data_IF_697842400242
#
_entry.id   IF_697842400242
#
_cell.length_a   1.000
_cell.length_b   1.000
_cell.length_c   1.000
_cell.angle_alpha   90.00
_cell.angle_beta   90.00
_cell.angle_gamma   90.00
#
_symmetry.space_group_name_H-M   'P 1'
#
loop_
_entity.id
_entity.type
_entity.pdbx_description
1 polymer ?
#
# COMPACT_ATOMS: atom_id res chain seq x y z
N UNK A 1 15.68 -23.42 20.30
CA UNK A 1 14.80 -22.79 19.54
C UNK A 1 13.68 -22.71 18.32
N UNK A 2 13.06 -22.29 18.53
CA UNK A 2 11.67 -22.71 17.19
C UNK A 2 12.39 -21.98 16.52
N UNK A 3 13.17 -23.03 15.34
CA UNK A 3 13.09 -22.43 14.10
C UNK A 3 12.11 -22.14 12.67
N UNK A 4 11.01 -21.39 13.44
CA UNK A 4 9.94 -20.71 12.80
C UNK A 4 10.28 -19.77 12.09
N UNK A 5 10.19 -20.14 10.15
CA UNK A 5 10.48 -18.73 9.82
C UNK A 5 9.73 -17.70 10.09
N UNK A 6 10.12 -16.10 10.03
CA UNK A 6 9.45 -15.11 10.01
C UNK A 6 8.69 -15.01 8.89
N UNK A 7 7.38 -14.81 9.49
CA UNK A 7 6.04 -14.66 8.92
C UNK A 7 6.55 -13.38 7.21
N UNK A 8 5.55 -13.56 6.53
CA UNK A 8 5.53 -12.22 5.49
C UNK A 8 4.60 -11.29 6.08
N UNK A 9 4.76 -10.04 5.24
CA UNK A 9 3.93 -8.69 6.04
C UNK A 9 2.90 -8.88 5.58
N UNK A 10 2.32 -9.72 4.30
CA UNK A 10 0.97 -10.29 4.16
C UNK A 10 0.14 -10.78 5.69
N UNK A 11 1.01 -12.07 5.32
CA UNK A 11 0.56 -13.03 6.45
C UNK A 11 0.15 -12.51 8.02
N UNK A 12 1.72 -11.55 8.21
CA UNK A 12 1.03 -10.82 9.76
C UNK A 12 0.15 -9.89 9.72
N UNK A 13 -0.16 -8.76 8.47
CA UNK A 13 -0.90 -7.95 8.55
C UNK A 13 -2.57 -8.80 8.45
N UNK A 14 -2.75 -10.16 8.64
CA UNK A 14 -3.66 -10.80 8.61
C UNK A 14 -4.27 -11.09 6.89
N UNK A 15 -3.57 -10.84 6.17
CA UNK A 15 -3.95 -11.57 4.61
C UNK A 15 -4.65 -10.64 4.14
N UNK A 16 -5.55 -11.28 2.87
CA UNK A 16 -6.27 -10.65 1.91
C UNK A 16 -7.35 -9.85 2.51
N UNK A 17 -8.07 -10.88 3.52
CA UNK A 17 -9.28 -10.10 4.33
C UNK A 17 -9.10 -8.43 5.05
N UNK A 18 -7.80 -8.57 5.87
CA UNK A 18 -7.29 -7.09 6.42
C UNK A 18 -6.99 -6.51 5.68
N UNK A 19 -5.99 -6.63 4.18
CA UNK A 19 -5.96 -5.62 3.91
C UNK A 19 -6.84 -5.11 2.65
N UNK A 20 -8.22 -5.86 2.76
CA UNK A 20 -9.43 -5.43 2.04
C UNK A 20 -10.37 -4.33 3.07
N UNK A 21 -10.30 -4.58 4.37
CA UNK A 21 -11.07 -4.05 5.38
C UNK A 21 -10.05 -2.72 5.41
N UNK A 22 -8.78 -2.42 5.71
CA UNK A 22 -8.14 -1.67 5.02
C UNK A 22 -7.85 -0.46 3.93
N UNK A 23 -8.31 -1.04 3.07
CA UNK A 23 -8.25 -0.16 2.16
C UNK A 23 -9.64 0.29 1.56
N UNK A 24 -10.93 -0.53 1.99
CA UNK A 24 -12.15 -0.48 2.59
C UNK A 24 -12.58 1.55 3.30
N UNK A 25 -11.58 1.10 4.42
CA UNK A 25 -11.35 1.89 5.62
C UNK A 25 -10.97 3.28 5.26
N UNK A 26 -9.99 2.93 4.11
CA UNK A 26 -9.04 4.27 4.03
C UNK A 26 -9.74 5.11 2.82
N UNK A 27 -10.59 4.25 1.65
CA UNK A 27 -11.44 4.84 0.74
C UNK A 27 -12.57 5.85 1.75
N UNK A 28 -13.37 4.88 2.07
CA UNK A 28 -13.87 6.15 3.02
C UNK A 28 -13.79 7.72 3.80
N UNK A 29 -12.15 7.25 3.61
CA UNK A 29 -11.99 8.58 4.79
C UNK A 29 -11.83 9.69 3.48
N UNK A 30 -10.70 8.86 2.64
CA UNK A 30 -10.88 9.39 1.22
C UNK A 30 -11.90 10.49 0.70
N UNK A 31 -13.22 9.95 0.13
CA UNK A 31 -14.28 10.22 0.24
C UNK A 31 -14.76 11.48 0.67
N UNK A 32 -14.29 11.71 2.34
CA UNK A 32 -14.40 12.88 2.96
C UNK A 32 -13.62 14.07 3.14
N UNK A 33 -12.44 13.52 2.19
CA UNK A 33 -11.45 14.22 2.41
C UNK A 33 -11.36 15.28 1.41
N UNK A 34 -11.20 16.77 1.80
CA UNK A 34 -11.30 17.90 0.97
C UNK A 34 -10.44 17.68 0.06
N UNK A 35 -8.88 17.46 0.01
CA UNK A 35 -7.47 17.59 -0.99
C UNK A 35 -7.58 16.58 -1.19
N UNK A 36 -8.33 15.21 -1.13
CA UNK A 36 -8.24 13.84 -1.71
C UNK A 36 -9.58 13.71 -2.40
N UNK A 37 -10.60 14.18 -2.39
CA UNK A 37 -11.64 13.54 -3.22
C UNK A 37 -11.65 14.29 -4.23
N UNK A 38 -11.50 15.27 -4.61
CA UNK A 38 -10.63 15.66 -6.03
C UNK A 38 -9.84 14.25 -6.93
N UNK A 39 -9.20 13.99 -6.33
CA UNK A 39 -8.13 13.53 -6.94
C UNK A 39 -8.96 11.57 -7.31
N UNK A 40 -9.40 11.46 -6.42
CA UNK A 40 -10.60 10.04 -6.49
C UNK A 40 -11.72 10.44 -7.00
N UNK A 41 -11.77 11.84 -7.37
CA UNK A 41 -13.19 11.63 -8.24
C UNK A 41 -13.43 10.25 -9.46
N UNK A 42 -14.48 9.87 -9.36
CA UNK A 42 -14.68 8.91 -10.83
C UNK A 42 -13.93 7.77 -10.13
N UNK A 43 -13.30 7.47 -9.94
CA UNK A 43 -12.69 6.29 -9.25
C UNK A 43 -13.36 5.16 -10.00
N UNK A 44 -12.96 4.10 -9.80
CA UNK A 44 -12.96 2.84 -10.33
C UNK A 44 -14.20 2.34 -9.42
N UNK A 45 -15.19 1.77 -9.40
CA UNK A 45 -15.84 1.06 -7.79
C UNK A 45 -15.21 0.30 -7.22
N UNK A 46 -14.32 -0.40 -7.74
CA UNK A 46 -13.56 -1.61 -7.42
C UNK A 46 -12.12 -1.35 -6.90
N UNK A 47 -11.59 -0.08 -6.79
CA UNK A 47 -10.04 0.88 -6.50
C UNK A 47 -9.96 0.20 -5.05
N UNK A 48 -10.73 0.06 -3.86
CA UNK A 48 -10.33 -0.24 -2.61
C UNK A 48 -9.63 -1.64 -3.15
N UNK A 49 -10.37 -2.67 -4.10
CA UNK A 49 -9.85 -4.08 -4.11
C UNK A 49 -8.59 -4.06 -4.33
N UNK A 50 -8.55 -3.06 -5.39
CA UNK A 50 -6.97 -2.94 -6.62
C UNK A 50 -6.43 -3.29 -5.52
N UNK A 51 -6.71 -1.88 -4.90
CA UNK A 51 -5.17 -1.37 -3.80
C UNK A 51 -4.79 -2.51 -2.55
N UNK A 52 -5.75 -3.05 -2.43
CA UNK A 52 -5.38 -4.26 -1.77
C UNK A 52 -4.89 -5.60 -2.07
N UNK A 53 -5.08 -5.85 -3.09
CA UNK A 53 -4.32 -6.69 -3.96
C UNK A 53 -2.88 -5.97 -4.25
N UNK A 54 -2.61 -5.16 -4.39
CA UNK A 54 -1.41 -4.21 -5.24
C UNK A 54 -0.46 -4.44 -3.39
N UNK A 55 -1.27 -4.30 -2.49
CA UNK A 55 -0.34 -4.05 -0.82
C UNK A 55 -0.31 -5.43 -0.90
N UNK A 56 -1.36 -6.69 -0.99
CA UNK A 56 -0.69 -7.75 -0.47
C UNK A 56 0.20 -9.03 -1.42
N UNK A 57 0.30 -8.26 -2.45
CA UNK A 57 1.66 -9.16 -3.59
C UNK A 57 2.94 -8.09 -3.48
N UNK A 58 2.95 -6.68 -2.72
CA UNK A 58 3.85 -5.87 -2.28
C UNK A 58 4.26 -7.06 -0.91
N UNK A 59 3.31 -7.12 -0.05
CA UNK A 59 3.95 -7.69 1.25
C UNK A 59 4.08 -8.99 1.37
N UNK A 60 4.27 -9.69 0.22
CA UNK A 60 4.67 -11.32 -0.05
C UNK A 60 3.35 -12.30 -0.18
N UNK A 61 2.41 -11.80 -0.72
CA UNK A 61 1.37 -12.35 -0.87
C UNK A 61 1.16 -12.91 -2.08
N UNK A 62 0.02 -13.54 -2.61
CA UNK A 62 -0.34 -13.78 -3.99
C UNK A 62 0.43 -12.96 -4.93
N UNK A 63 0.58 -13.25 -6.08
CA UNK A 63 0.76 -12.58 -7.33
C UNK A 63 -0.68 -12.05 -8.09
N UNK A 64 -1.45 -11.77 -7.26
CA UNK A 64 -2.99 -11.71 -7.65
C UNK A 64 -3.23 -10.03 -8.51
N UNK A 65 -2.76 -9.25 -7.62
CA UNK A 65 -2.52 -7.89 -8.69
C UNK A 65 -1.66 -8.19 -10.20
N UNK A 66 -1.23 -8.55 -10.15
CA UNK A 66 -0.16 -9.18 -11.19
C UNK A 66 -1.08 -9.92 -12.57
N UNK A 67 -2.06 -11.00 -12.11
CA UNK A 67 -2.60 -11.90 -12.58
C UNK A 67 -4.06 -11.30 -12.97
N UNK A 68 -4.73 -10.19 -11.89
CA UNK A 68 -5.88 -9.55 -12.44
C UNK A 68 -5.41 -8.07 -13.14
N UNK A 69 -4.78 -7.16 -12.97
CA UNK A 69 -4.73 -6.06 -13.08
C UNK A 69 -3.25 -6.13 -13.84
N UNK A 70 -2.29 -6.64 -14.57
CA UNK A 70 -1.35 -6.81 -15.42
C UNK A 70 0.12 -6.09 -14.27
N UNK A 71 0.23 -6.45 -13.21
CA UNK A 71 1.60 -6.08 -12.37
C UNK A 71 1.43 -4.07 -12.65
N UNK A 72 3.16 -4.42 -12.28
CA UNK A 72 3.68 -2.63 -11.98
C UNK A 72 3.37 -1.99 -12.97
N UNK A 73 3.30 -2.70 -14.61
CA UNK A 73 2.83 -1.63 -15.60
C UNK A 73 1.49 -0.95 -15.48
N UNK A 74 0.39 -1.47 -14.88
CA UNK A 74 -0.71 -1.18 -15.07
C UNK A 74 -1.12 -0.11 -14.02
N UNK A 75 -0.32 -0.30 -12.54
CA UNK A 75 -0.32 0.58 -11.61
C UNK A 75 0.55 2.12 -12.15
N UNK A 76 1.26 1.64 -12.59
CA UNK A 76 2.13 3.10 -13.18
C UNK A 76 1.20 3.95 -13.87
N UNK A 77 0.79 2.86 -14.82
CA UNK A 77 -0.26 3.82 -15.98
C UNK A 77 -1.44 4.58 -14.92
N UNK A 78 -1.89 4.80 -13.84
CA UNK A 78 -3.31 4.71 -13.15
C UNK A 78 -2.59 6.22 -12.85
N UNK A 79 -1.38 6.10 -12.70
CA UNK A 79 -0.30 7.11 -11.97
C UNK A 79 -0.07 8.32 -12.93
N UNK A 80 0.30 8.03 -13.51
CA UNK A 80 1.01 9.15 -15.08
C UNK A 80 -0.36 9.99 -15.43
N UNK A 81 0.95 11.33 -14.93
CA UNK A 81 -0.13 12.66 -15.76
C UNK A 81 -0.98 13.62 -14.65
N UNK A 82 -1.18 12.75 -13.16
CA UNK A 82 -2.25 12.91 -12.23
C UNK A 82 -1.37 14.36 -11.57
N UNK A 83 -0.46 14.66 -11.79
CA UNK A 83 0.27 15.74 -10.95
C UNK A 83 0.07 15.90 -9.49
N UNK A 84 0.36 14.69 -9.17
CA UNK A 84 0.04 14.34 -7.61
C UNK A 84 1.10 15.38 -6.66
N UNK A 85 0.97 16.31 -6.23
CA UNK A 85 1.62 17.06 -5.39
C UNK A 85 1.85 16.23 -3.75
N UNK A 86 2.99 17.25 -3.04
CA UNK A 86 3.73 16.84 -2.05
C UNK A 86 2.73 16.65 -0.57
N UNK A 87 1.42 18.02 -0.64
CA UNK A 87 0.30 17.99 -0.22
C UNK A 87 -0.49 16.63 0.01
N UNK A 88 -1.02 16.20 -0.90
CA UNK A 88 -1.93 15.16 -1.42
C UNK A 88 -1.32 13.68 -0.89
N UNK A 89 -0.28 13.56 -1.31
CA UNK A 89 0.94 12.56 -1.03
C UNK A 89 0.74 12.26 0.86
N UNK A 90 0.83 13.54 0.96
CA UNK A 90 1.40 13.49 2.67
C UNK A 90 -0.49 13.51 3.65
N UNK A 91 -1.66 13.92 2.67
CA UNK A 91 -2.86 13.88 3.47
C UNK A 91 -2.88 11.70 2.86
N UNK A 92 -2.73 11.23 1.77
CA UNK A 92 -2.98 10.17 1.95
C UNK A 92 -2.53 9.46 2.67
N UNK A 93 -0.90 9.32 2.76
CA UNK A 93 0.03 8.57 3.82
C UNK A 93 -0.95 8.88 5.39
N UNK A 94 -1.10 10.22 5.68
CA UNK A 94 -2.11 9.85 7.21
C UNK A 94 -3.33 9.61 6.80
N UNK A 95 -4.02 9.14 6.21
CA UNK A 95 -5.51 8.71 6.19
C UNK A 95 -5.08 7.55 6.35
N UNK A 96 -4.22 6.86 5.42
CA UNK A 96 -4.21 5.16 5.51
C UNK A 96 -4.36 4.39 6.47
N UNK A 97 -2.69 5.24 7.80
CA UNK A 97 -2.67 4.68 8.86
C UNK A 97 -3.70 5.41 9.82
N UNK A 98 -4.28 5.99 9.75
CA UNK A 98 -6.02 6.51 10.55
C UNK A 98 -6.25 5.05 10.24
N UNK A 99 -6.78 4.58 8.96
CA UNK A 99 -7.64 3.53 8.43
C UNK A 99 -7.01 2.03 9.01
N UNK A 100 -5.53 1.84 9.50
CA UNK A 100 -5.20 0.80 10.10
C UNK A 100 -5.07 0.83 11.54
N UNK A 101 -5.53 1.97 11.52
CA UNK A 101 -5.88 1.62 13.41
C UNK A 101 -6.77 1.74 13.47
N UNK A 102 -8.54 2.19 12.76
CA UNK A 102 -9.69 1.31 12.67
C UNK A 102 -9.87 0.33 13.00
N UNK A 103 -8.96 -0.20 11.33
CA UNK A 103 -9.50 -1.36 11.55
C UNK A 103 -8.41 -2.91 12.18
N UNK A 104 -7.64 -2.01 13.24
CA UNK A 104 -6.77 -2.54 14.03
C UNK A 104 -5.82 -4.05 13.36
N UNK A 105 -5.38 -3.28 12.69
CA UNK A 105 -4.41 -3.98 11.53
C UNK A 105 -3.34 -3.88 13.12
N UNK A 106 -2.31 -4.65 12.82
CA UNK A 106 -1.13 -5.10 13.48
C UNK A 106 -0.23 -3.79 13.66
N UNK A 107 -0.08 -3.25 15.46
CA UNK A 107 0.06 -2.19 15.85
C UNK A 107 1.15 -2.43 16.26
N UNK A 108 2.42 -3.70 16.57
CA UNK A 108 3.34 -3.81 16.79
C UNK A 108 4.68 -2.92 15.93
N UNK A 109 5.41 -2.14 16.93
CA UNK A 109 6.37 -1.14 16.59
C UNK A 109 7.49 -2.20 15.00
N UNK A 110 7.71 -3.50 14.66
CA UNK A 110 8.16 -3.74 13.77
C UNK A 110 7.19 -3.47 12.58
N UNK A 111 6.25 -4.43 12.72
CA UNK A 111 5.06 -4.00 11.45
C UNK A 111 4.63 -2.63 10.99
N UNK A 112 4.62 -2.07 12.18
CA UNK A 112 4.14 -0.46 11.72
C UNK A 112 5.16 -0.05 11.12
N UNK A 113 6.71 -0.25 11.41
CA UNK A 113 7.83 0.56 10.77
C UNK A 113 7.93 -0.06 9.71
N UNK A 114 7.52 -1.30 9.00
CA UNK A 114 7.89 -2.07 8.01
C UNK A 114 7.12 -1.55 6.86
N UNK A 115 5.30 -1.18 7.00
CA UNK A 115 4.02 -1.19 6.73
C UNK A 115 4.74 0.28 6.31
N UNK A 116 4.61 1.27 7.34
CA UNK A 116 4.91 2.65 7.17
C UNK A 116 6.20 2.99 6.21
N UNK A 117 7.15 2.42 5.99
CA UNK A 117 8.45 2.72 4.90
C UNK A 117 8.14 2.38 3.96
N UNK A 118 7.65 1.41 3.14
CA UNK A 118 6.74 1.07 1.81
C UNK A 118 5.91 1.85 1.05
N UNK A 119 5.07 2.72 2.06
CA UNK A 119 4.20 3.24 1.98
C UNK A 119 4.77 4.88 1.48
N UNK A 120 5.53 5.02 2.62
CA UNK A 120 6.65 6.16 2.38
C UNK A 120 7.28 6.40 0.92
N UNK A 121 8.23 5.21 0.70
CA UNK A 121 8.95 5.00 -0.09
C UNK A 121 7.61 5.28 -1.78
N UNK A 122 6.75 4.09 -1.88
CA UNK A 122 5.54 4.06 -2.84
C UNK A 122 5.15 5.26 -2.99
N UNK A 123 4.74 5.93 -2.33
CA UNK A 123 3.83 7.26 -2.61
C UNK A 123 5.07 8.34 -2.92
N UNK A 124 6.33 8.05 -2.86
CA UNK A 124 7.06 9.32 -3.33
C UNK A 124 7.31 9.17 -5.21
N UNK A 125 7.62 7.61 -5.13
CA UNK A 125 7.81 7.05 -6.89
C UNK A 125 5.75 8.05 -7.49
N UNK A 126 4.86 7.89 -6.64
CA UNK A 126 3.76 7.83 -7.08
C UNK A 126 3.77 9.23 -7.39
N UNK A 127 4.39 10.59 -6.96
CA UNK A 127 4.60 11.98 -6.44
C UNK A 127 5.37 12.12 -8.43
N UNK A 128 6.42 10.90 -8.21
CA UNK A 128 7.53 11.93 -9.29
C UNK A 128 6.70 11.13 -10.77
N UNK A 129 6.33 9.75 -10.57
CA UNK A 129 5.83 9.40 -11.94
C UNK A 129 4.26 10.41 -12.26
N UNK A 130 3.65 10.93 -11.53
CA UNK A 130 2.70 11.74 -11.93
C UNK A 130 3.23 12.72 -12.48
N UNK A 131 4.35 13.59 -12.61
CA UNK A 131 4.84 14.47 -13.07
C UNK A 131 4.13 14.80 -14.45
N UNK A 132 4.06 16.17 -15.22
CA UNK A 132 3.70 16.25 -16.35
C UNK A 132 4.46 15.45 -17.49
N UNK A 133 6.20 15.98 -17.06
CA UNK A 133 7.50 15.61 -17.69
C UNK A 133 8.44 14.08 -17.31
N UNK A 134 6.97 13.61 -15.92
CA UNK A 134 7.81 12.50 -15.66
C UNK A 134 8.40 11.41 -16.63
N UNK A 135 9.64 10.75 -16.41
CA UNK A 135 9.96 10.13 -17.25
C UNK A 135 10.28 8.07 -16.65
N UNK A 136 9.11 7.94 -16.30
CA UNK A 136 9.49 6.59 -15.17
C UNK A 136 10.10 5.22 -15.83
N UNK A 137 10.62 4.47 -15.22
CA UNK A 137 11.41 3.22 -15.56
C UNK A 137 9.57 2.37 -16.06
N UNK A 138 9.83 1.57 -17.15
CA UNK A 138 9.03 0.57 -17.77
C UNK A 138 9.38 -0.76 -17.40
N UNK A 139 8.35 -1.37 -17.70
CA UNK A 139 8.79 -3.07 -16.92
C UNK A 139 9.90 -3.35 -15.66
N UNK A 140 9.14 -2.39 -14.57
CA UNK A 140 9.71 -2.92 -13.59
C UNK A 140 8.99 -4.30 -12.48
N UNK A 141 9.23 -4.67 -12.24
CA UNK A 141 8.62 -5.83 -11.19
C UNK A 141 7.49 -5.49 -10.33
N UNK A 142 6.68 -5.79 -9.74
CA UNK A 142 5.79 -5.42 -8.41
C UNK A 142 6.99 -5.54 -7.63
N UNK A 143 7.54 -4.71 -6.74
CA UNK A 143 8.19 -4.56 -5.54
C UNK A 143 7.70 -5.66 -4.40
N UNK A 144 8.81 -6.41 -4.05
CA UNK A 144 8.38 -7.82 -2.84
C UNK A 144 9.60 -6.28 -1.53
N UNK A 145 8.40 -6.38 -0.85
CA UNK A 145 8.51 -5.65 0.92
C UNK A 145 8.46 -6.43 1.71
N UNK A 146 9.46 -6.36 2.77
CA UNK A 146 9.93 -7.62 3.87
C UNK A 146 10.01 -6.80 5.15
N UNK A 147 10.21 -7.44 6.09
CA UNK A 147 10.27 -6.11 7.55
C UNK A 147 11.48 -5.34 7.71
N UNK A 148 12.57 -5.45 6.65
CA UNK A 148 13.36 -4.25 6.99
C UNK A 148 14.52 -4.54 7.98
N UNK A 149 15.10 -3.80 8.74
CA UNK A 149 16.13 -4.08 9.52
C UNK A 149 15.73 -4.86 11.07
N UNK A 150 14.08 -4.60 11.22
CA UNK A 150 13.28 -5.05 12.80
C UNK A 150 12.62 -6.38 12.18
N UNK A 151 12.62 -7.59 12.07
CA UNK A 151 11.76 -8.75 12.54
C UNK A 151 10.64 -8.21 13.62
N UNK A 152 9.50 -8.99 13.05
CA UNK A 152 8.38 -8.81 14.64
C UNK A 152 9.06 -9.88 15.69
N UNK A 153 8.86 -9.52 16.75
CA UNK A 153 9.22 -9.82 18.01
C UNK A 153 8.09 -11.24 18.46
N UNK A 154 8.98 -12.44 18.43
CA UNK A 154 8.74 -13.47 18.36
C UNK A 154 8.87 -14.01 19.85
N UNK A 155 7.93 -14.34 20.33
CA UNK A 155 8.28 -14.29 22.65
C UNK A 155 7.79 -15.94 22.07
N UNK A 156 9.39 -16.19 23.21
CA UNK A 156 9.72 -17.64 23.13
C UNK A 156 8.83 -18.35 24.47
N UNK A 157 8.43 -19.58 24.44
CA UNK A 157 7.69 -20.14 24.89
C UNK A 157 8.10 -20.40 26.62
#
# INVERSE_FOLDING_TARGET
MNDEPTPSLYTWAGGADALLRLTEAFYRKVAQDELLAPVFAGMDPGHARYVALWLGEVFGGPAAYTAERGGYEFMLAKHLGRAITEQQRRRWLNLIMDAADEVALPDDPEFRAAFVSYLEWGTRLAVQNSAPDAKPFHGAPVPKWGWGVAPPYVQAP
#
